data_IF_985128369226
#
_entry.id   IF_985128369226
#
_cell.length_a   1.000
_cell.length_b   1.000
_cell.length_c   1.000
_cell.angle_alpha   90.00
_cell.angle_beta   90.00
_cell.angle_gamma   90.00
#
_symmetry.space_group_name_H-M   'P 1'
#
loop_
_entity.id
_entity.type
_entity.pdbx_description
1 polymer ?
#
# COMPACT_ATOMS: atom_id res chain seq x y z
N UNK A 1 24.11 -29.00 25.23
CA UNK A 1 24.68 -30.27 24.31
C UNK A 1 23.83 -30.64 22.93
N UNK A 2 25.05 -30.73 22.17
CA UNK A 2 24.53 -30.51 20.52
C UNK A 2 24.11 -31.48 20.08
N UNK A 3 23.22 -31.24 19.35
CA UNK A 3 22.08 -32.75 18.59
C UNK A 3 23.09 -32.87 17.06
N UNK A 4 23.59 -34.11 16.95
CA UNK A 4 23.54 -34.01 15.74
C UNK A 4 22.57 -35.32 15.14
N UNK A 5 22.47 -34.85 13.70
CA UNK A 5 21.78 -35.25 12.69
C UNK A 5 21.95 -36.54 12.61
N UNK A 6 21.41 -37.32 12.24
CA UNK A 6 21.68 -38.82 12.07
C UNK A 6 20.25 -39.47 11.05
N UNK A 7 20.54 -39.59 9.77
CA UNK A 7 19.79 -40.09 8.82
C UNK A 7 19.40 -41.50 9.00
N UNK A 8 18.80 -42.35 8.70
CA UNK A 8 18.77 -43.69 8.19
C UNK A 8 17.28 -44.57 7.64
N UNK A 9 16.89 -44.77 7.14
CA UNK A 9 16.11 -46.50 5.83
C UNK A 9 15.36 -46.93 6.53
N UNK A 10 13.73 -46.76 5.83
CA UNK A 10 13.09 -48.13 5.66
C UNK A 10 13.34 -49.30 6.50
N UNK A 11 11.72 -49.21 6.33
CA UNK A 11 11.23 -51.23 5.92
C UNK A 11 9.55 -51.18 6.44
N UNK A 12 8.68 -51.06 5.02
CA UNK A 12 7.52 -51.59 5.38
C UNK A 12 8.08 -53.46 5.57
N UNK A 13 6.97 -54.47 6.50
CA UNK A 13 6.37 -55.31 5.99
C UNK A 13 5.35 -55.93 6.74
N UNK A 14 4.36 -56.50 5.93
CA UNK A 14 2.94 -57.15 6.33
C UNK A 14 2.78 -58.15 7.24
N UNK A 15 2.12 -58.59 7.75
CA UNK A 15 0.90 -59.77 7.87
C UNK A 15 0.37 -60.18 9.41
N UNK A 16 -0.37 -60.55 9.46
CA UNK A 16 -1.51 -61.71 9.95
C UNK A 16 -2.27 -61.62 11.49
N UNK A 17 -3.10 -61.73 11.63
CA UNK A 17 -4.63 -62.15 12.51
C UNK A 17 -4.46 -63.64 13.34
N UNK A 18 -4.21 -64.24 14.05
CA UNK A 18 -4.67 -65.33 14.52
C UNK A 18 -5.44 -65.00 15.90
N UNK A 19 -6.87 -66.27 16.02
CA UNK A 19 -7.25 -66.19 17.46
C UNK A 19 -7.00 -66.54 18.78
N UNK A 20 -7.62 -65.97 19.38
CA UNK A 20 -8.13 -66.86 21.46
C UNK A 20 -7.05 -67.22 21.71
N UNK A 21 -6.49 -67.27 23.18
CA UNK A 21 -6.55 -67.95 24.36
C UNK A 21 -6.91 -66.75 25.51
N UNK A 22 -7.88 -67.00 26.02
CA UNK A 22 -8.46 -66.23 27.73
C UNK A 22 -7.38 -66.91 29.08
N UNK A 23 -7.00 -66.43 29.53
CA UNK A 23 -6.00 -66.51 30.63
C UNK A 23 -6.20 -65.51 31.66
N UNK A 24 -6.93 -65.88 32.57
CA UNK A 24 -7.19 -64.87 33.55
C UNK A 24 -6.12 -64.82 34.80
N UNK A 25 -5.30 -63.89 34.54
CA UNK A 25 -4.23 -63.45 35.62
C UNK A 25 -4.27 -62.66 36.51
N UNK A 26 -4.30 -63.02 37.81
CA UNK A 26 -4.58 -61.56 39.05
C UNK A 26 -3.79 -60.79 38.40
N UNK A 27 -4.17 -59.61 38.39
CA UNK A 27 -3.41 -58.36 38.87
C UNK A 27 -2.58 -57.35 40.10
N UNK A 28 -1.76 -57.59 39.92
CA UNK A 28 -0.93 -56.88 41.16
C UNK A 28 -1.39 -55.80 40.75
N UNK A 29 -1.17 -54.54 41.46
CA UNK A 29 -1.65 -52.99 41.23
C UNK A 29 0.50 -52.57 40.52
N UNK A 30 0.93 -52.40 39.83
CA UNK A 30 2.21 -51.99 39.67
C UNK A 30 1.91 -50.69 39.49
N UNK A 31 2.36 -49.51 40.18
CA UNK A 31 2.64 -48.31 39.88
C UNK A 31 3.00 -47.66 38.92
N UNK A 32 2.63 -47.27 37.49
CA UNK A 32 2.86 -46.83 36.63
C UNK A 32 3.26 -45.35 37.12
N UNK A 33 4.52 -45.25 37.33
CA UNK A 33 4.52 -43.53 36.89
C UNK A 33 4.48 -43.37 35.64
N UNK A 34 3.36 -42.49 35.60
CA UNK A 34 3.22 -41.47 34.70
C UNK A 34 4.30 -40.75 34.35
N UNK A 35 5.43 -40.81 33.72
CA UNK A 35 6.50 -39.61 33.19
C UNK A 35 5.63 -38.82 31.95
N UNK A 36 5.32 -37.31 32.79
CA UNK A 36 4.66 -36.72 32.37
C UNK A 36 5.57 -35.92 31.15
N UNK A 37 5.46 -36.50 29.87
CA UNK A 37 6.67 -35.69 28.45
C UNK A 37 6.07 -34.58 28.58
N UNK A 38 6.81 -33.79 28.95
CA UNK A 38 6.57 -32.17 28.80
C UNK A 38 6.70 -32.12 27.15
N UNK A 39 5.42 -31.78 26.88
CA UNK A 39 5.58 -31.28 25.55
C UNK A 39 6.04 -29.62 24.65
N UNK A 40 6.87 -30.07 24.00
CA UNK A 40 7.66 -29.18 23.85
C UNK A 40 7.02 -28.20 23.00
N UNK A 41 6.33 -26.98 23.26
CA UNK A 41 6.00 -25.84 22.61
C UNK A 41 7.13 -25.83 22.02
N UNK A 42 6.79 -25.77 20.59
CA UNK A 42 7.41 -24.99 19.58
C UNK A 42 7.13 -23.56 20.02
N UNK A 43 8.24 -22.76 19.94
CA UNK A 43 8.12 -21.20 19.99
C UNK A 43 6.75 -20.59 19.16
N UNK A 44 6.31 -19.93 18.82
CA UNK A 44 5.59 -19.42 18.22
C UNK A 44 6.46 -18.70 17.12
N UNK A 45 5.98 -19.05 15.55
CA UNK A 45 6.65 -18.44 14.55
C UNK A 45 6.91 -16.86 14.65
N UNK A 46 8.42 -16.62 14.87
CA UNK A 46 8.84 -15.11 14.50
C UNK A 46 8.15 -15.22 13.21
N UNK A 47 7.37 -14.04 13.41
CA UNK A 47 6.78 -13.19 12.72
C UNK A 47 7.51 -12.55 12.30
N UNK A 48 7.86 -12.74 10.51
CA UNK A 48 9.34 -12.55 9.86
C UNK A 48 8.43 -10.82 9.71
N UNK A 49 9.91 -10.01 10.21
CA UNK A 49 9.56 -8.73 9.82
C UNK A 49 8.98 -8.43 8.42
N UNK A 50 8.05 -7.49 7.95
CA UNK A 50 7.29 -7.35 6.99
C UNK A 50 6.52 -5.92 6.89
N UNK A 51 6.18 -4.93 5.87
CA UNK A 51 5.15 -4.10 5.86
C UNK A 51 3.79 -4.56 6.06
N UNK A 52 3.37 -4.05 7.05
CA UNK A 52 2.17 -4.36 7.57
C UNK A 52 1.29 -2.88 7.21
N UNK A 53 1.62 -1.87 7.19
CA UNK A 53 0.57 -0.68 6.75
C UNK A 53 1.56 -0.04 5.51
N UNK A 54 0.90 0.34 4.77
CA UNK A 54 1.33 1.42 3.52
C UNK A 54 0.61 2.78 3.24
N UNK A 55 1.15 3.89 3.10
CA UNK A 55 0.72 5.47 2.99
C UNK A 55 1.21 5.04 1.33
N UNK A 56 0.40 5.99 0.74
CA UNK A 56 0.57 6.62 -0.76
C UNK A 56 0.20 7.98 -0.78
N UNK A 57 0.83 8.68 -0.74
CA UNK A 57 0.67 10.27 -0.78
C UNK A 57 0.87 10.69 -2.71
N UNK A 58 -0.28 11.18 -2.86
CA UNK A 58 -0.03 11.42 -5.02
C UNK A 58 -0.11 12.53 -4.67
N UNK A 59 1.26 13.10 -5.49
CA UNK A 59 1.36 14.56 -5.73
C UNK A 59 0.70 15.08 -6.81
N UNK A 60 0.63 15.67 -8.00
CA UNK A 60 -0.14 16.43 -9.31
C UNK A 60 1.56 16.79 -10.04
N UNK A 61 1.32 16.15 -11.24
CA UNK A 61 1.92 17.03 -12.32
C UNK A 61 3.19 17.51 -12.07
N UNK A 62 4.40 16.83 -12.02
CA UNK A 62 5.48 17.26 -11.81
C UNK A 62 6.60 15.98 -12.78
N UNK A 63 7.64 16.20 -13.21
CA UNK A 63 8.71 16.21 -13.93
C UNK A 63 9.87 15.72 -12.54
N UNK A 64 10.63 14.82 -12.42
CA UNK A 64 11.44 14.77 -11.53
C UNK A 64 12.48 15.75 -11.00
N UNK A 65 12.83 16.03 -12.58
CA UNK A 65 14.13 17.59 -12.38
C UNK A 65 13.44 18.48 -11.84
N UNK A 66 12.06 18.73 -11.89
CA UNK A 66 11.56 19.79 -11.05
C UNK A 66 11.40 20.29 -9.72
N UNK A 67 11.81 18.77 -9.16
CA UNK A 67 11.68 18.38 -7.89
C UNK A 67 12.93 18.33 -7.04
N UNK A 68 13.92 17.72 -7.72
CA UNK A 68 15.19 17.12 -7.18
C UNK A 68 16.06 18.09 -7.35
N UNK A 69 16.79 18.80 -6.34
CA UNK A 69 18.18 20.13 -6.25
C UNK A 69 16.84 21.20 -6.37
N UNK A 70 15.59 21.58 -6.58
CA UNK A 70 14.37 22.68 -6.37
C UNK A 70 14.77 23.42 -5.60
N UNK A 71 15.29 24.55 -5.01
CA UNK A 71 14.80 25.76 -4.06
C UNK A 71 13.35 25.63 -3.82
N UNK A 72 12.62 25.06 -4.58
CA UNK A 72 11.11 25.32 -4.15
C UNK A 72 11.04 24.01 -3.56
N UNK A 73 11.49 23.23 -3.26
CA UNK A 73 11.27 21.79 -2.78
C UNK A 73 12.49 21.72 -1.36
N UNK A 74 12.19 22.20 -0.40
CA UNK A 74 13.30 22.47 0.50
C UNK A 74 13.23 21.19 1.65
N UNK A 75 12.06 20.82 1.63
CA UNK A 75 11.47 19.59 3.21
C UNK A 75 11.47 18.17 1.90
N UNK A 76 11.46 18.23 0.86
CA UNK A 76 12.21 17.09 -0.06
C UNK A 76 13.28 16.85 -0.31
N UNK A 77 13.74 17.95 -0.95
CA UNK A 77 15.16 17.50 -0.84
C UNK A 77 16.50 17.88 0.28
N UNK A 78 16.16 18.32 1.28
CA UNK A 78 16.71 18.92 3.31
C UNK A 78 16.45 17.87 4.03
N UNK A 79 15.21 16.90 3.75
CA UNK A 79 14.79 16.04 4.81
C UNK A 79 14.81 15.01 4.26
N UNK A 80 13.32 14.83 3.49
CA UNK A 80 13.61 13.41 2.38
C UNK A 80 14.29 12.98 1.96
N UNK A 81 14.58 13.11 1.06
CA UNK A 81 15.59 12.55 0.40
C UNK A 81 17.26 11.94 1.19
N UNK A 82 17.42 12.73 2.16
CA UNK A 82 18.60 12.19 2.98
C UNK A 82 18.07 10.88 3.92
N UNK A 83 17.02 11.05 3.96
CA UNK A 83 16.16 9.51 4.77
C UNK A 83 15.72 8.38 4.76
N UNK A 84 15.34 8.68 2.73
CA UNK A 84 14.43 8.03 2.10
C UNK A 84 15.43 7.33 1.31
N UNK A 85 14.54 5.89 0.53
CA UNK A 85 15.27 5.35 -0.22
C UNK A 85 14.48 6.08 -1.71
N UNK A 86 14.86 6.26 -3.07
CA UNK A 86 14.27 6.95 -3.84
C UNK A 86 14.55 6.33 -5.16
N UNK A 87 13.71 6.54 -6.59
CA UNK A 87 14.20 6.07 -7.47
C UNK A 87 14.29 7.68 -8.61
N UNK A 88 15.28 7.23 -9.50
CA UNK A 88 15.45 8.54 -10.12
C UNK A 88 14.51 8.05 -11.79
N UNK A 89 14.15 6.94 -12.01
CA UNK A 89 13.73 6.16 -12.91
C UNK A 89 12.27 5.71 -13.35
N UNK A 90 11.30 6.65 -12.04
CA UNK A 90 9.82 6.21 -12.37
C UNK A 90 9.35 7.55 -12.97
N UNK A 91 8.17 6.30 -14.14
CA UNK A 91 7.58 7.34 -14.94
C UNK A 91 6.12 6.71 -14.72
N UNK A 92 5.13 7.92 -15.35
CA UNK A 92 3.52 7.41 -15.55
C UNK A 92 3.97 6.22 -16.78
N UNK A 93 2.44 5.57 -16.97
CA UNK A 93 2.29 5.05 -18.22
C UNK A 93 2.37 5.96 -19.29
N UNK A 94 2.92 4.92 -20.76
CA UNK A 94 3.05 5.97 -21.68
C UNK A 94 2.09 6.33 -22.64
N UNK A 95 1.96 7.83 -22.95
CA UNK A 95 0.93 8.30 -23.18
C UNK A 95 -0.25 8.82 -22.68
N UNK A 96 -0.24 8.47 -21.20
CA UNK A 96 -1.19 8.58 -20.43
C UNK A 96 -1.32 9.77 -19.67
N UNK A 97 -1.77 10.37 -20.26
CA UNK A 97 -2.80 12.28 -19.57
C UNK A 97 -3.67 12.46 -20.08
N UNK A 98 -4.52 13.20 -19.35
CA UNK A 98 -4.30 13.88 -17.96
C UNK A 98 -4.81 12.79 -17.27
N UNK A 99 -4.78 13.52 -15.40
CA UNK A 99 -4.17 13.06 -14.25
C UNK A 99 -4.82 11.40 -14.24
N UNK A 100 -6.46 11.51 -14.15
CA UNK A 100 -8.13 10.93 -14.16
C UNK A 100 -7.36 8.88 -14.41
N UNK A 101 -6.69 8.97 -15.87
CA UNK A 101 -5.91 7.51 -16.38
C UNK A 101 -4.56 7.34 -15.13
N UNK A 102 -3.76 7.80 -14.98
CA UNK A 102 -2.95 7.59 -14.26
C UNK A 102 -3.33 7.45 -12.79
N UNK A 103 -4.08 7.84 -12.27
CA UNK A 103 -4.81 7.20 -10.88
C UNK A 103 -5.88 5.82 -11.07
N UNK A 104 -6.15 6.01 -12.04
CA UNK A 104 -7.21 4.77 -11.99
C UNK A 104 -5.93 3.55 -12.70
N UNK A 105 -4.56 4.11 -13.64
CA UNK A 105 -3.85 2.96 -13.54
C UNK A 105 -3.12 1.87 -12.07
N UNK A 106 -2.67 3.35 -11.06
CA UNK A 106 -2.12 2.79 -9.81
C UNK A 106 -3.19 1.78 -9.05
N UNK A 107 -4.42 2.13 -9.49
CA UNK A 107 -5.43 1.01 -8.59
C UNK A 107 -6.02 0.07 -9.58
N UNK A 108 -5.87 0.07 -10.71
CA UNK A 108 -6.17 -1.19 -11.33
C UNK A 108 -5.10 -1.48 -12.51
N UNK A 109 -3.61 -0.95 -12.68
CA UNK A 109 -2.75 -1.64 -13.72
C UNK A 109 -3.84 -1.12 -15.13
N UNK A 110 -4.50 -0.54 -15.48
CA UNK A 110 -5.21 0.15 -16.88
C UNK A 110 -6.21 1.12 -16.50
N UNK A 111 -5.76 2.18 -17.77
CA UNK A 111 -6.78 3.57 -17.51
C UNK A 111 -8.19 3.09 -18.37
N UNK A 112 -8.61 1.84 -18.28
CA UNK A 112 -9.26 1.61 -19.38
C UNK A 112 -9.95 2.36 -20.90
N UNK A 113 -8.93 2.69 -21.24
CA UNK A 113 -9.22 3.50 -22.86
C UNK A 113 -10.13 4.84 -22.03
N UNK A 114 -9.83 5.36 -21.34
CA UNK A 114 -9.56 6.81 -20.68
C UNK A 114 -9.02 7.69 -21.14
N UNK A 115 -8.97 8.83 -21.47
CA UNK A 115 -7.97 10.24 -21.96
C UNK A 115 -8.28 11.01 -22.14
N UNK A 116 -9.29 11.38 -20.62
CA UNK A 116 -9.96 12.65 -20.05
C UNK A 116 -10.11 12.35 -18.76
N UNK A 117 -10.80 13.42 -17.85
CA UNK A 117 -10.72 13.85 -16.34
C UNK A 117 -12.15 13.94 -16.02
N UNK A 118 -12.92 13.37 -16.61
CA UNK A 118 -14.34 13.41 -16.99
C UNK A 118 -14.73 12.78 -15.48
N UNK A 119 -15.89 12.94 -14.46
CA UNK A 119 -16.48 12.49 -13.92
C UNK A 119 -17.02 11.21 -13.82
N UNK A 120 -16.90 10.58 -12.30
CA UNK A 120 -17.68 9.07 -12.65
C UNK A 120 -18.93 8.97 -13.00
N UNK A 121 -19.34 9.93 -13.28
CA UNK A 121 -21.14 9.41 -14.41
C UNK A 121 -20.74 9.61 -15.82
N UNK A 122 -19.73 9.51 -16.51
CA UNK A 122 -19.23 9.45 -17.38
C UNK A 122 -18.37 8.12 -17.36
N UNK A 123 -17.25 7.99 -16.50
CA UNK A 123 -16.06 7.54 -16.70
C UNK A 123 -16.12 6.24 -15.40
N UNK A 124 -17.41 5.82 -15.15
CA UNK A 124 -17.57 4.76 -13.70
C UNK A 124 -16.91 3.02 -14.57
N UNK A 125 -16.62 2.30 -13.56
CA UNK A 125 -16.02 1.17 -14.43
C UNK A 125 -17.10 0.56 -13.35
N UNK A 126 -17.65 -0.57 -14.56
CA UNK A 126 -18.44 -1.77 -13.52
C UNK A 126 -17.63 -3.23 -13.44
N UNK A 127 -16.31 -3.47 -13.38
CA UNK A 127 -15.48 -4.27 -13.23
C UNK A 127 -14.96 -4.64 -11.60
N UNK A 128 -15.17 -5.10 -10.91
CA UNK A 128 -14.23 -5.31 -9.54
C UNK A 128 -13.01 -6.45 -9.52
N UNK A 129 -12.01 -5.60 -10.70
CA UNK A 129 -10.47 -6.58 -10.69
C UNK A 129 -9.63 -4.81 -10.70
N UNK A 130 -9.99 -4.79 -9.43
CA UNK A 130 -8.82 -3.36 -9.08
C UNK A 130 -8.01 -3.53 -7.73
N UNK A 131 -7.85 -3.20 -6.95
CA UNK A 131 -6.58 -3.15 -5.76
C UNK A 131 -7.62 -3.01 -4.57
N UNK A 132 -8.47 -2.27 -4.38
CA UNK A 132 -9.03 -2.22 -2.65
C UNK A 132 -9.70 -3.24 -3.17
N UNK A 133 -10.59 -4.17 -4.05
CA UNK A 133 -11.26 -4.94 -4.09
C UNK A 133 -10.42 -6.40 -3.65
N UNK A 134 -9.49 -6.30 -4.26
CA UNK A 134 -8.72 -7.70 -3.59
C UNK A 134 -8.21 -7.42 -2.16
N UNK A 135 -7.76 -5.93 -1.69
CA UNK A 135 -7.51 -6.14 -0.37
C UNK A 135 -8.62 -6.28 0.57
N UNK A 136 -9.99 -6.30 0.14
CA UNK A 136 -10.86 -6.48 0.88
C UNK A 136 -11.37 -8.19 0.51
N UNK A 137 -11.15 -8.63 -0.50
CA UNK A 137 -11.87 -10.22 -0.51
C UNK A 137 -10.65 -10.67 0.52
N UNK A 138 -9.27 -9.96 0.67
CA UNK A 138 -8.34 -10.60 1.55
C UNK A 138 -8.14 -10.00 3.45
N UNK A 139 -8.87 -9.24 3.42
CA UNK A 139 -9.97 -9.01 4.90
C UNK A 139 -8.69 -8.09 5.16
N UNK A 140 -8.16 -6.95 4.34
CA UNK A 140 -7.03 -5.77 4.38
C UNK A 140 -7.82 -4.98 4.25
N UNK A 141 -8.09 -4.01 5.81
CA UNK A 141 -8.65 -2.49 5.10
C UNK A 141 -8.00 -1.56 4.28
N UNK A 142 -8.23 -0.51 4.03
CA UNK A 142 -8.30 0.20 3.09
C UNK A 142 -8.83 1.71 3.81
N UNK A 143 -8.56 3.03 3.58
CA UNK A 143 -8.69 4.13 3.60
C UNK A 143 -8.29 5.15 2.41
N UNK A 144 -8.96 6.25 1.74
CA UNK A 144 -8.48 6.94 1.19
C UNK A 144 -8.78 8.34 1.66
N UNK A 145 -7.83 9.09 2.51
CA UNK A 145 -7.83 10.42 2.84
C UNK A 145 -7.95 11.65 1.55
N UNK A 146 -8.91 11.99 1.37
CA UNK A 146 -8.79 13.50 0.20
C UNK A 146 -9.24 14.66 1.34
N UNK A 147 -8.26 15.45 0.79
CA UNK A 147 -8.50 17.01 1.38
C UNK A 147 -9.78 17.96 0.70
N UNK A 148 -9.50 18.41 1.96
CA UNK A 148 -11.58 18.75 1.24
C UNK A 148 -12.58 18.47 0.99
N UNK A 149 -12.83 17.29 1.35
CA UNK A 149 -13.95 16.21 1.01
C UNK A 149 -14.58 17.03 2.63
N UNK A 150 -16.49 16.58 2.95
CA UNK A 150 -16.66 16.32 4.20
C UNK A 150 -17.10 15.45 4.85
N UNK A 151 -16.94 14.22 4.35
CA UNK A 151 -17.11 12.96 4.93
C UNK A 151 -18.41 12.27 5.30
N UNK A 152 -19.54 13.13 4.73
CA UNK A 152 -20.62 12.90 4.93
C UNK A 152 -21.01 12.27 3.57
N UNK A 153 -21.01 12.26 2.39
CA UNK A 153 -21.27 11.61 1.35
C UNK A 153 -20.07 11.04 0.43
N UNK A 154 -20.92 10.65 -0.74
CA UNK A 154 -19.30 9.70 -1.30
C UNK A 154 -19.19 10.76 -2.70
N UNK A 155 -18.12 11.62 -2.72
CA UNK A 155 -17.48 12.63 -2.97
C UNK A 155 -17.63 12.15 -4.99
N UNK A 156 -18.71 11.99 -5.16
CA UNK A 156 -18.18 12.01 -6.35
C UNK A 156 -18.34 12.60 -8.04
N UNK A 157 -18.32 14.26 -7.49
CA UNK A 157 -18.15 15.34 -8.20
C UNK A 157 -17.25 16.51 -7.32
N UNK A 158 -16.13 17.16 -8.43
CA UNK A 158 -15.33 17.93 -7.50
C UNK A 158 -16.41 18.79 -6.68
N UNK A 159 -15.78 19.59 -5.94
CA UNK A 159 -16.46 20.49 -4.76
C UNK A 159 -15.26 21.28 -4.37
N UNK A 160 -15.31 22.60 -4.39
CA UNK A 160 -14.26 23.42 -3.71
C UNK A 160 -12.79 23.39 -4.40
N UNK A 161 -12.24 22.95 -3.35
CA UNK A 161 -10.53 22.35 -3.83
C UNK A 161 -10.32 20.81 -4.15
N UNK A 162 -11.47 19.98 -3.85
CA UNK A 162 -11.11 18.53 -3.97
C UNK A 162 -11.55 18.66 -5.51
N UNK A 163 -10.60 17.97 -6.40
CA UNK A 163 -11.05 17.26 -7.45
C UNK A 163 -11.29 15.43 -7.94
N UNK A 164 -12.24 15.30 -7.97
CA UNK A 164 -13.13 14.02 -8.20
C UNK A 164 -11.79 13.05 -9.03
N UNK A 165 -11.05 13.93 -9.95
CA UNK A 165 -10.35 12.86 -10.85
C UNK A 165 -8.98 12.39 -9.98
N UNK A 166 -8.31 12.88 -8.26
CA UNK A 166 -7.53 12.45 -8.11
C UNK A 166 -7.61 11.56 -6.74
N UNK A 167 -9.21 10.67 -7.02
CA UNK A 167 -9.72 9.48 -6.07
C UNK A 167 -10.43 8.56 -7.37
N UNK A 168 -9.47 7.50 -7.46
CA UNK A 168 -9.82 6.58 -8.45
C UNK A 168 -10.59 5.56 -7.95
N UNK A 169 -11.05 5.65 -6.56
CA UNK A 169 -11.66 4.42 -5.55
C UNK A 169 -13.78 5.06 -6.43
N UNK A 170 -13.71 6.10 -6.08
CA UNK A 170 -15.28 6.31 -6.22
C UNK A 170 -15.21 6.32 -8.22
N UNK A 171 -14.48 5.89 -8.73
CA UNK A 171 -14.90 5.43 -10.45
C UNK A 171 -15.28 4.01 -10.25
N UNK A 172 -15.18 3.23 -9.49
CA UNK A 172 -15.47 2.17 -9.97
C UNK A 172 -17.14 1.81 -9.04
N UNK A 173 -17.82 0.95 -9.88
CA UNK A 173 -19.25 0.67 -9.16
C UNK A 173 -19.33 0.08 -7.76
N UNK A 174 -18.55 -0.93 -7.54
CA UNK A 174 -18.69 -1.65 -6.67
C UNK A 174 -18.64 -0.76 -4.97
N UNK A 175 -17.73 0.28 -5.33
CA UNK A 175 -17.12 1.18 -4.08
C UNK A 175 -18.21 1.79 -3.79
N UNK A 176 -19.09 2.66 -4.87
CA UNK A 176 -19.88 3.53 -5.01
C UNK A 176 -21.37 3.35 -5.25
N UNK A 177 -21.83 1.57 -5.12
CA UNK A 177 -22.80 1.43 -5.40
C UNK A 177 -23.89 1.94 -6.45
N UNK A 178 -23.09 2.19 -7.39
CA UNK A 178 -23.18 2.10 -8.98
C UNK A 178 -23.71 3.87 -8.83
N UNK A 179 -22.55 4.57 -8.07
CA UNK A 179 -22.62 6.04 -8.25
C UNK A 179 -24.06 6.82 -7.40
N UNK A 180 -24.07 5.88 -6.28
CA UNK A 180 -24.90 6.04 -5.43
C UNK A 180 -24.13 7.49 -4.02
N UNK A 181 -24.81 8.51 -4.16
CA UNK A 181 -23.85 10.16 -3.04
C UNK A 181 -24.15 9.52 -2.08
N UNK A 182 -24.93 8.74 -1.51
CA UNK A 182 -25.23 8.06 -0.34
C UNK A 182 -24.84 6.65 0.10
N UNK A 183 -23.88 6.05 -1.24
CA UNK A 183 -23.48 4.76 -0.75
C UNK A 183 -22.69 4.40 0.85
N UNK A 184 -22.68 4.09 1.56
CA UNK A 184 -22.54 3.61 3.09
C UNK A 184 -20.69 3.00 2.83
N UNK A 185 -20.81 2.47 1.83
CA UNK A 185 -18.99 1.84 1.46
C UNK A 185 -18.18 2.59 0.97
N UNK A 186 -18.64 3.64 -0.02
CA UNK A 186 -17.89 4.40 -0.50
C UNK A 186 -17.62 5.77 1.19
N UNK A 187 -18.69 6.30 1.56
CA UNK A 187 -18.54 7.06 3.23
C UNK A 187 -17.44 6.29 3.61
N UNK A 188 -17.62 5.23 4.38
CA UNK A 188 -16.87 4.56 5.13
C UNK A 188 -15.26 4.54 4.85
N UNK A 189 -14.93 4.60 3.70
CA UNK A 189 -13.45 4.46 3.13
C UNK A 189 -12.85 5.63 2.66
N UNK A 190 -13.67 6.53 1.76
CA UNK A 190 -13.15 7.43 1.20
C UNK A 190 -13.57 8.96 2.63
N UNK A 191 -12.65 8.84 3.14
CA UNK A 191 -12.79 10.25 4.13
C UNK A 191 -12.31 11.42 4.20
N UNK A 192 -12.34 12.48 4.70
CA UNK A 192 -11.73 13.93 5.10
C UNK A 192 -10.18 13.25 5.28
N UNK A 193 -9.37 14.30 5.17
CA UNK A 193 -7.89 14.15 4.85
C UNK A 193 -7.71 14.85 6.65
N UNK A 194 -8.65 15.77 7.17
CA UNK A 194 -8.84 16.43 8.63
C UNK A 194 -9.06 14.96 9.69
N UNK A 195 -9.08 13.86 9.37
CA UNK A 195 -9.72 12.81 10.40
C UNK A 195 -8.46 12.18 10.25
N UNK A 196 -7.53 11.93 9.55
CA UNK A 196 -6.18 11.21 9.25
C UNK A 196 -5.07 11.24 10.60
N UNK A 197 -5.00 12.45 11.26
CA UNK A 197 -4.51 12.98 12.70
C UNK A 197 -5.02 12.16 13.80
N UNK A 198 -6.33 12.03 14.31
CA UNK A 198 -7.17 11.62 14.86
C UNK A 198 -7.10 9.80 14.82
N UNK A 199 -7.21 9.44 13.69
CA UNK A 199 -6.91 8.17 13.52
C UNK A 199 -5.50 7.22 13.43
N UNK A 200 -4.15 8.02 13.27
CA UNK A 200 -3.27 7.63 13.63
C UNK A 200 -2.84 7.91 15.41
N UNK A 201 -3.64 8.52 16.15
CA UNK A 201 -3.60 8.81 17.08
C UNK A 201 -4.17 7.93 17.90
N UNK A 202 -5.05 7.37 17.54
CA UNK A 202 -6.25 6.34 17.85
C UNK A 202 -5.61 4.64 17.34
N UNK A 203 -4.57 4.71 16.64
CA UNK A 203 -4.53 3.71 15.67
C UNK A 203 -5.26 2.98 14.64
N UNK A 204 -6.38 3.97 14.24
CA UNK A 204 -7.65 3.28 13.41
C UNK A 204 -7.43 3.80 11.94
N UNK A 205 -5.93 3.89 11.74
CA UNK A 205 -5.44 4.07 10.40
C UNK A 205 -6.44 2.54 9.47
N UNK A 206 -6.34 2.38 8.29
CA UNK A 206 -6.26 1.16 7.52
C UNK A 206 -5.06 0.88 7.31
N UNK A 207 -4.59 -0.41 6.62
CA UNK A 207 -3.31 -0.97 6.53
C UNK A 207 -3.52 -0.35 4.84
N UNK A 208 -3.82 -0.19 4.26
CA UNK A 208 -3.60 0.35 3.06
C UNK A 208 -4.24 2.24 2.86
N UNK A 209 -3.55 3.16 2.86
CA UNK A 209 -4.02 4.09 3.21
C UNK A 209 -3.68 5.30 1.88
N UNK A 210 -4.62 5.79 1.08
CA UNK A 210 -4.15 6.52 -0.10
C UNK A 210 -4.57 7.73 0.26
N UNK A 211 -3.39 8.82 -0.24
CA UNK A 211 -3.59 10.19 0.27
C UNK A 211 -3.28 11.09 -0.70
N UNK A 212 -4.29 11.89 -0.83
CA UNK A 212 -5.01 13.33 -2.18
C UNK A 212 -4.46 14.53 -1.26
N UNK A 213 -3.69 15.16 -1.09
CA UNK A 213 -3.99 16.81 -1.20
C UNK A 213 -5.08 17.29 -1.79
N UNK A 214 -5.43 18.57 -1.56
CA UNK A 214 -6.00 18.94 -2.63
C UNK A 214 -5.28 19.99 -3.85
N UNK A 215 -6.19 20.54 -4.86
CA UNK A 215 -5.31 21.34 -5.78
C UNK A 215 -4.78 22.52 -5.36
N UNK A 216 -4.33 22.96 -4.42
CA UNK A 216 -3.73 24.12 -3.56
C UNK A 216 -2.22 23.26 -2.68
N UNK A 217 -2.16 21.95 -2.81
CA UNK A 217 -1.16 21.48 -2.12
C UNK A 217 -0.63 20.44 -2.76
N UNK A 218 -1.73 20.21 -3.89
CA UNK A 218 -0.71 18.96 -4.86
C UNK A 218 0.41 19.14 -5.51
N UNK A 219 0.67 20.28 -6.08
CA UNK A 219 1.94 20.59 -6.88
C UNK A 219 1.77 21.17 -8.07
N UNK A 220 0.50 21.47 -8.21
CA UNK A 220 0.19 21.54 -9.83
C UNK A 220 -0.61 22.75 -10.13
N UNK A 221 -1.74 23.33 -9.02
CA UNK A 221 -2.31 24.77 -8.84
C UNK A 221 -1.46 25.96 -8.26
N UNK A 222 -1.53 27.05 -8.91
CA UNK A 222 -0.71 28.08 -7.69
C UNK A 222 -1.72 28.52 -7.31
N UNK A 223 -1.78 28.73 -5.61
CA UNK A 223 -2.89 29.59 -5.40
C UNK A 223 -1.67 30.37 -4.01
N UNK A 224 -2.75 31.28 -3.82
CA UNK A 224 -2.30 32.35 -2.90
C UNK A 224 -2.24 31.79 -1.51
N UNK A 225 -0.95 32.23 -0.41
CA UNK A 225 -0.63 33.09 -0.87
C UNK A 225 1.16 33.17 -1.53
N UNK A 226 1.36 31.99 -1.33
CA UNK A 226 2.47 31.73 -1.75
C UNK A 226 2.99 31.42 -3.63
N UNK A 227 1.56 31.02 -4.36
CA UNK A 227 1.94 31.18 -5.76
C UNK A 227 2.78 30.70 -6.21
N UNK A 228 3.20 29.36 -5.67
CA UNK A 228 4.40 28.60 -6.35
C UNK A 228 3.97 26.84 -5.86
N UNK A 229 3.36 26.07 -7.24
CA UNK A 229 3.08 24.95 -7.16
C UNK A 229 3.70 23.88 -5.96
N UNK A 230 5.29 23.38 -6.31
CA UNK A 230 6.02 22.60 -5.73
C UNK A 230 6.35 23.38 -4.46
N UNK A 231 6.36 24.23 -4.01
CA UNK A 231 6.54 25.13 -2.35
C UNK A 231 5.18 25.13 -1.46
N UNK A 232 4.20 24.93 -2.46
CA UNK A 232 3.18 24.68 -1.58
C UNK A 232 2.61 23.33 -1.34
N UNK A 233 3.03 22.48 -2.47
CA UNK A 233 2.76 20.97 -1.64
C UNK A 233 4.13 20.98 -1.02
N UNK A 234 5.28 20.67 -1.00
CA UNK A 234 6.67 20.82 -0.28
C UNK A 234 6.24 21.64 1.32
N UNK A 235 5.70 22.56 1.31
CA UNK A 235 5.21 22.85 2.70
C UNK A 235 4.22 22.16 3.07
N UNK A 236 3.18 21.45 2.01
CA UNK A 236 1.81 20.29 2.70
C UNK A 236 2.51 19.25 3.27
N UNK A 237 3.99 18.98 2.68
CA UNK A 237 4.28 17.34 3.25
C UNK A 237 4.93 17.80 4.62
N UNK A 238 5.46 18.82 4.66
CA UNK A 238 6.41 19.28 5.87
C UNK A 238 5.83 19.35 7.16
N UNK A 239 4.38 19.87 6.43
CA UNK A 239 3.37 20.12 8.07
C UNK A 239 2.35 18.94 8.26
N UNK A 240 2.68 17.82 7.19
CA UNK A 240 1.66 16.80 7.59
C UNK A 240 2.59 15.51 7.72
N UNK A 241 3.27 14.76 7.23
CA UNK A 241 3.87 13.80 6.71
C UNK A 241 4.88 13.47 7.87
N UNK A 242 5.27 14.39 9.10
CA UNK A 242 5.62 13.95 10.47
C UNK A 242 4.61 13.30 10.86
N UNK A 243 3.59 13.54 11.38
CA UNK A 243 2.61 13.11 11.88
C UNK A 243 2.82 11.05 11.85
N UNK A 244 2.75 11.20 10.27
CA UNK A 244 2.32 9.81 9.76
C UNK A 244 3.62 9.06 10.38
N UNK A 245 5.16 9.43 10.30
CA UNK A 245 6.25 8.90 10.50
C UNK A 245 6.48 8.72 12.11
N UNK A 246 5.96 9.80 12.70
CA UNK A 246 5.93 9.99 14.24
C UNK A 246 5.16 8.70 14.65
N UNK A 247 3.80 7.84 13.53
CA UNK A 247 3.10 7.19 14.44
C UNK A 247 3.43 5.99 14.93
N UNK A 248 2.74 5.46 15.56
CA UNK A 248 2.65 3.67 16.24
C UNK A 248 2.56 2.51 14.79
N UNK A 249 1.92 2.86 14.31
CA UNK A 249 1.56 2.08 12.82
C UNK A 249 2.91 1.90 12.09
N UNK A 250 3.39 3.08 11.83
CA UNK A 250 4.16 3.46 11.21
C UNK A 250 6.23 2.78 11.48
N UNK A 251 6.17 2.64 12.95
CA UNK A 251 6.91 1.99 13.80
C UNK A 251 6.96 1.00 13.53
N UNK A 252 5.26 0.35 13.82
CA UNK A 252 5.41 -1.30 13.66
C UNK A 252 5.15 -1.62 12.51
N UNK A 253 6.39 -1.08 11.13
CA UNK A 253 6.38 -1.50 9.86
C UNK A 253 5.70 -0.55 8.89
N UNK A 254 5.37 0.37 8.89
CA UNK A 254 4.60 1.17 8.02
C UNK A 254 5.84 1.44 6.76
N UNK A 255 5.16 2.15 5.72
CA UNK A 255 5.99 2.13 4.79
C UNK A 255 5.32 3.59 4.16
N UNK A 256 5.90 4.97 3.79
CA UNK A 256 5.24 5.36 2.98
C UNK A 256 5.77 5.83 1.82
N UNK A 257 5.07 6.18 0.83
CA UNK A 257 5.30 6.34 -0.71
C UNK A 257 5.33 7.62 -1.11
N UNK A 258 6.09 8.55 -1.36
CA UNK A 258 5.77 9.85 -2.21
C UNK A 258 5.58 9.50 -3.78
N UNK A 259 4.44 10.12 -4.36
CA UNK A 259 5.05 10.20 -6.16
C UNK A 259 4.16 10.97 -6.10
N UNK A 260 4.47 11.43 -7.69
CA UNK A 260 3.30 12.13 -8.41
C UNK A 260 2.74 11.18 -9.72
N UNK A 261 1.47 11.88 -10.27
CA UNK A 261 0.81 10.98 -11.14
C UNK A 261 1.24 11.17 -12.48
N UNK A 262 1.45 11.90 -12.72
CA UNK A 262 1.99 12.32 -13.88
C UNK A 262 3.69 13.13 -14.16
N UNK A 263 3.84 13.05 -15.54
CA UNK A 263 4.73 14.11 -16.00
C UNK A 263 4.05 15.43 -16.30
N UNK A 264 4.28 16.88 -16.33
CA UNK A 264 4.29 17.97 -16.69
C UNK A 264 4.04 18.13 -18.43
N UNK A 265 5.54 17.80 -18.25
CA UNK A 265 5.99 17.80 -20.11
C UNK A 265 6.52 17.02 -20.78
N UNK A 266 6.54 15.50 -20.37
CA UNK A 266 6.86 14.14 -20.69
C UNK A 266 6.29 13.14 -19.84
N UNK A 267 6.40 11.97 -20.40
CA UNK A 267 5.87 10.83 -19.49
C UNK A 267 6.96 10.17 -18.35
N UNK A 268 7.52 11.78 -17.56
CA UNK A 268 8.69 10.91 -16.03
C UNK A 268 9.72 11.28 -17.14
N UNK A 269 10.69 11.08 -16.16
CA UNK A 269 10.38 10.57 -14.99
C UNK A 269 9.89 11.23 -14.04
N UNK A 270 9.24 11.04 -13.06
CA UNK A 270 8.13 11.61 -11.92
C UNK A 270 9.52 11.10 -10.62
N UNK A 271 8.95 11.18 -9.55
CA UNK A 271 9.81 10.95 -8.16
C UNK A 271 8.82 9.30 -7.22
N UNK A 272 9.59 8.90 -7.22
CA UNK A 272 9.13 7.90 -6.41
C UNK A 272 10.47 7.75 -5.14
N UNK A 273 9.66 8.47 -3.69
CA UNK A 273 10.22 8.47 -2.41
C UNK A 273 9.62 7.35 -1.90
N UNK A 274 10.47 6.16 -0.70
CA UNK A 274 10.43 5.25 -0.34
C UNK A 274 10.65 5.97 1.33
N UNK A 275 9.48 6.19 2.52
CA UNK A 275 9.96 6.20 3.39
C UNK A 275 9.84 4.75 4.58
N UNK A 276 10.26 3.97 5.27
CA UNK A 276 9.88 2.48 5.99
C UNK A 276 11.26 2.26 7.37
N UNK A 277 11.01 1.83 7.84
CA UNK A 277 12.15 0.97 8.94
C UNK A 277 12.68 0.28 8.11
N UNK A 278 12.18 -0.33 7.10
CA UNK A 278 12.78 -1.51 5.92
C UNK A 278 13.29 -1.02 5.03
N UNK A 279 12.81 0.44 4.27
CA UNK A 279 13.92 1.08 3.39
C UNK A 279 14.92 0.85 3.81
N UNK A 280 15.71 0.72 2.22
CA UNK A 280 17.22 0.97 2.35
C UNK A 280 18.07 2.16 3.26
N UNK A 281 16.63 3.69 3.15
CA UNK A 281 17.15 4.70 3.42
C UNK A 281 18.31 5.48 3.04
N UNK A 282 18.90 6.39 4.36
CA UNK A 282 20.03 7.44 4.35
C UNK A 282 20.47 7.72 2.69
N UNK A 283 19.62 8.15 2.23
CA UNK A 283 19.75 9.12 0.52
C UNK A 283 20.01 7.56 -0.90
N UNK A 284 19.20 6.60 -0.32
CA UNK A 284 19.83 5.28 -1.27
C UNK A 284 18.72 5.82 -2.54
N UNK A 285 19.49 5.49 -3.98
CA UNK A 285 19.00 5.98 -4.67
C UNK A 285 19.20 4.31 -5.68
N UNK A 286 18.16 4.35 -6.83
CA UNK A 286 18.84 3.36 -8.02
C UNK A 286 18.31 4.10 -9.29
N UNK A 287 18.66 3.49 -10.19
CA UNK A 287 18.14 3.76 -12.06
C UNK A 287 17.41 2.66 -12.53
N UNK A 288 16.66 1.99 -11.46
CA UNK A 288 16.23 1.11 -12.24
C UNK A 288 14.31 1.98 -12.49
N UNK A 289 13.96 1.29 -14.43
CA UNK A 289 13.11 2.25 -14.52
C UNK A 289 11.84 0.96 -14.13
N UNK A 290 10.73 2.04 -13.14
CA UNK A 290 9.47 1.74 -12.90
C UNK A 290 8.97 2.23 -13.35
N UNK A 291 7.47 2.12 -13.19
CA UNK A 291 5.70 2.58 -13.45
C UNK A 291 5.01 2.73 -12.80
N UNK A 292 3.59 2.96 -13.10
CA UNK A 292 2.57 2.90 -12.30
C UNK A 292 2.14 1.17 -11.61
N UNK A 293 2.82 0.50 -12.74
CA UNK A 293 2.22 -0.56 -12.75
C UNK A 293 3.32 -1.58 -11.33
N UNK A 294 4.47 -1.05 -11.30
CA UNK A 294 5.31 -1.48 -10.43
C UNK A 294 4.67 -0.86 -8.90
N UNK A 295 4.43 -0.08 -8.47
CA UNK A 295 3.54 0.37 -7.85
C UNK A 295 2.25 -0.53 -7.19
N UNK A 296 1.23 -0.71 -8.02
CA UNK A 296 0.36 -2.00 -7.59
C UNK A 296 1.12 -3.02 -7.60
N UNK A 297 2.08 -3.35 -8.62
CA UNK A 297 2.67 -4.74 -8.13
C UNK A 297 3.08 -4.97 -6.62
N UNK A 298 4.00 -3.77 -6.32
CA UNK A 298 5.05 -4.08 -4.87
C UNK A 298 3.47 -3.80 -4.05
N UNK A 299 2.69 -2.98 -4.38
CA UNK A 299 1.12 -3.28 -2.93
C UNK A 299 0.75 -4.33 -2.89
N UNK A 300 0.53 -5.34 -3.89
CA UNK A 300 0.09 -6.32 -3.81
C UNK A 300 0.70 -7.37 -3.46
N UNK A 301 2.36 -7.37 -3.93
CA UNK A 301 3.10 -8.74 -2.78
C UNK A 301 3.33 -7.60 -1.42
N UNK A 302 3.05 -6.58 -1.28
CA UNK A 302 3.26 -6.78 0.23
C UNK A 302 1.91 -6.63 1.25
N UNK A 303 0.73 -7.27 0.31
CA UNK A 303 -0.29 -7.29 0.98
C UNK A 303 -0.61 -9.01 0.71
N UNK A 304 0.00 -9.52 -0.52
CA UNK A 304 0.42 -11.12 -0.31
C UNK A 304 -1.50 -11.57 -1.19
N UNK A 305 -1.64 -10.40 -1.76
CA UNK A 305 -2.71 -10.70 -2.88
C UNK A 305 -2.72 -11.15 -4.04
N UNK A 306 -3.61 -11.78 -4.94
CA UNK A 306 -3.50 -12.25 -6.28
C UNK A 306 -4.95 -12.53 -6.79
N UNK A 307 -5.00 -12.38 -7.82
CA UNK A 307 -3.91 -12.71 -9.39
C UNK A 307 -3.12 -11.30 -9.46
N UNK A 308 -2.40 -11.28 -9.75
CA UNK A 308 -1.59 -9.60 -9.87
C UNK A 308 -2.16 -8.52 -11.15
N UNK A 309 -2.73 -7.60 -11.01
CA UNK A 309 -3.96 -7.01 -12.08
C UNK A 309 -3.10 -6.22 -13.50
N UNK A 310 -3.44 -6.81 -14.43
CA UNK A 310 -2.55 -6.32 -15.63
C UNK A 310 -1.40 -6.19 -15.62
N UNK A 311 -0.84 -4.71 -16.30
CA UNK A 311 0.48 -4.21 -15.93
C UNK A 311 1.33 -5.05 -14.81
N UNK A 312 0.33 -4.86 -13.81
CA UNK A 312 1.35 -5.34 -12.45
C UNK A 312 1.62 -6.87 -12.55
N UNK A 313 1.25 -7.49 -13.34
CA UNK A 313 1.75 -8.89 -13.66
C UNK A 313 3.03 -9.18 -14.38
N UNK A 314 3.81 -7.79 -14.93
CA UNK A 314 4.66 -7.61 -15.54
C UNK A 314 5.64 -6.81 -15.45
N UNK A 315 5.30 -5.65 -15.02
CA UNK A 315 5.99 -5.00 -14.08
C UNK A 315 7.16 -5.33 -13.47
N UNK A 316 8.36 -4.44 -13.31
CA UNK A 316 9.40 -4.56 -12.16
C UNK A 316 8.61 -4.12 -11.20
N UNK A 317 8.68 -4.64 -9.74
CA UNK A 317 8.37 -3.86 -8.36
C UNK A 317 9.53 -3.11 -7.68
N UNK A 318 9.18 -2.16 -6.59
CA UNK A 318 9.91 -1.58 -6.08
C UNK A 318 11.27 -2.14 -5.16
N UNK A 319 11.21 -3.71 -4.58
CA UNK A 319 11.63 -4.49 -3.86
C UNK A 319 13.14 -3.59 -3.67
N UNK A 320 14.01 -3.43 -4.43
CA UNK A 320 15.23 -2.68 -4.59
C UNK A 320 15.25 -1.86 -3.69
N UNK A 321 14.32 -0.76 -3.51
CA UNK A 321 13.90 0.72 -2.19
C UNK A 321 14.22 -0.20 -1.10
N UNK A 322 14.34 -1.28 -0.67
CA UNK A 322 14.01 -2.15 0.57
C UNK A 322 15.18 -2.58 1.15
N UNK A 323 15.38 -2.95 2.43
CA UNK A 323 15.85 -4.01 2.79
C UNK A 323 15.50 -5.46 3.13
N UNK A 324 14.44 -4.96 3.32
CA UNK A 324 13.30 -6.16 4.04
C UNK A 324 12.33 -6.12 3.12
N UNK A 325 11.96 -6.76 2.05
CA UNK A 325 10.82 -7.00 1.33
C UNK A 325 10.08 -8.38 1.07
N UNK A 326 8.70 -8.72 1.36
CA UNK A 326 7.96 -9.88 1.12
C UNK A 326 8.27 -10.66 0.55
#
# INVERSE_FOLDING_TARGET
MTCQANADSSKEDFMKFSKRVMATLALTPLLAGIATFGSCQTPPPVSQPHIKTVFIILMENKNWVQIAGSSSAPYINNTLLPMASHAELYFNPPLVHPSLPNYLWLEAGVNFGIFNDDPPSANHQSTTRHLVTLLKESGISWKSYQDNINGADCPLVSNGLYAVKHNPFVYFDDVTDNGNPASANCISHVRPFSELAADLANNTVARYNFITPNLCSDMHDSCAPLNDPIRQGDTWLSQNLPAILGSAVYRDGGAVFVTWDEGEFSDGPIGMIVLSPFAKGNGYRNFIRYTHGSTLRTFQEIFGVSPFLRDAAIETDLSDLFTVFP
#
